data_IF_970891902212
#
_entry.id   IF_970891902212
#
_cell.length_a   1.000
_cell.length_b   1.000
_cell.length_c   1.000
_cell.angle_alpha   90.00
_cell.angle_beta   90.00
_cell.angle_gamma   90.00
#
_symmetry.space_group_name_H-M   'P 1'
#
loop_
_entity.id
_entity.type
_entity.pdbx_description
1 polymer ?
#
# COMPACT_ATOMS: atom_id res chain seq x y z
N UNK A 1 -27.04 -9.17 -14.97
CA UNK A 1 -25.61 -9.02 -13.63
C UNK A 1 -25.18 -7.89 -15.13
N UNK A 2 -24.65 -8.21 -16.10
CA UNK A 2 -24.25 -7.03 -17.76
C UNK A 2 -25.12 -5.86 -17.22
N UNK A 3 -26.55 -5.94 -17.32
CA UNK A 3 -27.32 -4.78 -17.48
C UNK A 3 -26.79 -3.66 -16.06
N UNK A 4 -26.69 -4.50 -15.17
CA UNK A 4 -26.76 -3.79 -13.65
C UNK A 4 -25.61 -3.12 -13.93
N UNK A 5 -23.85 -3.57 -14.52
CA UNK A 5 -23.19 -3.35 -14.44
C UNK A 5 -23.16 -1.94 -15.28
N UNK A 6 -24.16 -1.90 -16.63
CA UNK A 6 -24.05 -0.78 -17.62
C UNK A 6 -24.65 0.14 -16.60
N UNK A 7 -25.87 0.07 -16.15
CA UNK A 7 -26.92 1.00 -15.69
C UNK A 7 -26.00 2.06 -14.44
N UNK A 8 -24.80 1.61 -13.92
CA UNK A 8 -23.97 1.56 -12.87
C UNK A 8 -22.80 2.89 -13.21
N UNK A 9 -22.16 2.06 -14.53
CA UNK A 9 -21.66 2.97 -15.53
C UNK A 9 -22.11 4.12 -16.30
N UNK A 10 -23.19 3.97 -16.35
CA UNK A 10 -23.82 5.46 -16.97
C UNK A 10 -23.94 6.39 -15.23
N UNK A 11 -24.43 5.59 -14.59
CA UNK A 11 -24.40 6.90 -13.25
C UNK A 11 -23.28 7.09 -13.09
N UNK A 12 -22.08 6.56 -12.99
CA UNK A 12 -20.86 7.27 -12.80
C UNK A 12 -20.74 8.63 -13.51
N UNK A 13 -21.32 8.46 -14.95
CA UNK A 13 -20.48 9.09 -16.16
C UNK A 13 -21.41 10.01 -16.13
N UNK A 14 -22.66 10.28 -15.37
CA UNK A 14 -23.41 11.21 -15.26
C UNK A 14 -23.60 11.89 -13.93
N UNK A 15 -22.12 11.79 -13.30
CA UNK A 15 -21.91 12.74 -12.33
C UNK A 15 -22.79 11.92 -10.88
N UNK A 16 -24.09 10.86 -11.14
CA UNK A 16 -24.43 11.04 -9.95
C UNK A 16 -23.76 10.59 -8.90
N UNK A 17 -23.77 11.19 -7.34
CA UNK A 17 -23.41 11.04 -6.28
C UNK A 17 -23.84 9.56 -5.64
N UNK A 18 -22.94 8.91 -4.92
CA UNK A 18 -23.39 7.65 -4.56
C UNK A 18 -24.57 7.18 -3.28
N UNK A 19 -25.13 6.74 -2.99
CA UNK A 19 -25.79 6.52 -1.77
C UNK A 19 -24.73 6.75 -0.66
N UNK A 20 -24.96 6.73 0.90
CA UNK A 20 -24.58 6.43 2.08
C UNK A 20 -24.98 5.79 2.69
N UNK A 21 -24.85 4.42 3.50
CA UNK A 21 -25.67 3.72 4.34
C UNK A 21 -24.35 4.05 5.29
N UNK A 22 -25.11 4.15 6.88
CA UNK A 22 -23.83 4.22 8.35
C UNK A 22 -23.05 5.29 7.83
N UNK A 23 -23.13 6.49 7.11
CA UNK A 23 -21.88 7.32 6.71
C UNK A 23 -20.78 6.53 6.12
N UNK A 24 -21.37 5.86 5.01
CA UNK A 24 -20.23 5.16 4.08
C UNK A 24 -20.93 5.20 2.91
N UNK A 25 -20.14 5.41 1.92
CA UNK A 25 -20.59 5.61 0.42
C UNK A 25 -20.79 4.36 0.03
N UNK A 26 -21.86 4.04 -0.92
CA UNK A 26 -22.89 2.97 -0.76
C UNK A 26 -22.99 3.29 -2.64
N UNK A 27 -23.07 1.89 -3.21
CA UNK A 27 -23.32 1.58 -4.40
C UNK A 27 -24.25 0.11 -4.85
N UNK A 28 -25.82 0.31 -5.16
CA UNK A 28 -26.42 -0.94 -5.05
C UNK A 28 -25.74 -2.25 -5.89
N UNK A 29 -25.11 -1.94 -7.06
CA UNK A 29 -24.29 -2.88 -7.75
C UNK A 29 -24.15 -4.45 -7.21
N UNK A 30 -23.39 -3.98 -5.67
CA UNK A 30 -23.36 -5.47 -5.34
C UNK A 30 -23.92 -6.21 -5.13
N UNK A 31 -25.10 -5.47 -4.28
CA UNK A 31 -26.87 -6.22 -4.17
C UNK A 31 -27.32 -6.76 -5.31
N UNK A 32 -27.57 -6.07 -5.81
CA UNK A 32 -28.24 -6.34 -7.25
C UNK A 32 -27.40 -7.86 -7.79
N UNK A 33 -26.35 -7.96 -7.87
CA UNK A 33 -25.41 -8.97 -8.63
C UNK A 33 -25.53 -10.04 -7.76
N UNK A 34 -25.42 -9.49 -6.46
CA UNK A 34 -25.03 -10.87 -5.35
C UNK A 34 -26.71 -11.50 -5.38
N UNK A 35 -27.86 -10.48 -5.24
CA UNK A 35 -29.39 -10.91 -5.61
C UNK A 35 -30.01 -11.94 -6.70
N UNK A 36 -29.09 -11.19 -8.09
CA UNK A 36 -29.48 -11.82 -9.09
C UNK A 36 -28.80 -14.14 -8.98
N UNK A 37 -27.06 -13.48 -8.38
CA UNK A 37 -26.94 -15.42 -8.23
C UNK A 37 -27.33 -15.88 -7.06
N UNK A 38 -27.82 -15.42 -6.23
CA UNK A 38 -28.48 -15.76 -5.01
C UNK A 38 -30.26 -16.16 -5.71
N UNK A 39 -30.97 -15.45 -6.51
CA UNK A 39 -32.18 -16.28 -6.79
C UNK A 39 -32.18 -17.10 -7.33
N UNK A 40 -30.77 -17.05 -8.63
CA UNK A 40 -30.75 -17.89 -9.45
C UNK A 40 -30.39 -19.41 -8.79
N UNK A 41 -29.79 -19.48 -7.86
CA UNK A 41 -29.27 -20.90 -7.12
C UNK A 41 -30.60 -21.20 -6.34
N UNK A 42 -31.74 -20.66 -5.90
CA UNK A 42 -32.69 -21.40 -5.33
C UNK A 42 -33.74 -21.64 -5.62
N UNK A 43 -33.92 -20.91 -7.34
CA UNK A 43 -34.79 -21.71 -7.89
C UNK A 43 -34.30 -23.05 -8.69
N UNK A 44 -32.86 -22.66 -9.13
CA UNK A 44 -32.62 -24.37 -9.56
C UNK A 44 -32.58 -25.15 -8.27
N UNK A 45 -32.39 -25.21 -6.51
CA UNK A 45 -32.47 -25.63 -5.80
C UNK A 45 -34.20 -26.40 -5.79
N UNK A 46 -34.99 -25.45 -6.08
CA UNK A 46 -36.51 -25.87 -6.29
C UNK A 46 -36.65 -26.87 -6.88
N UNK A 47 -35.69 -26.89 -7.93
CA UNK A 47 -36.10 -28.36 -8.80
C UNK A 47 -36.08 -29.79 -8.60
N UNK A 48 -34.44 -29.03 -8.30
CA UNK A 48 -33.59 -30.44 -7.86
C UNK A 48 -32.42 -30.72 -6.96
N UNK A 49 -31.90 -30.94 -5.80
CA UNK A 49 -30.74 -30.77 -5.41
C UNK A 49 -29.59 -30.51 -6.35
N UNK A 50 -28.93 -31.72 -7.51
CA UNK A 50 -28.45 -31.92 -8.72
C UNK A 50 -27.93 -30.80 -9.42
N UNK A 51 -28.86 -29.96 -9.97
CA UNK A 51 -29.63 -29.00 -10.85
C UNK A 51 -28.72 -27.68 -10.09
N UNK A 52 -29.13 -27.73 -8.42
CA UNK A 52 -29.14 -26.67 -7.79
C UNK A 52 -26.97 -26.50 -7.82
N UNK A 53 -26.49 -27.87 -7.30
CA UNK A 53 -25.42 -28.50 -7.35
C UNK A 53 -24.42 -27.71 -8.74
N UNK A 54 -24.92 -27.92 -9.92
CA UNK A 54 -24.61 -27.59 -11.31
C UNK A 54 -24.47 -26.36 -11.54
N UNK A 55 -25.54 -26.22 -11.32
CA UNK A 55 -25.88 -24.30 -11.67
C UNK A 55 -24.84 -23.61 -10.86
N UNK A 56 -24.64 -23.99 -9.86
CA UNK A 56 -23.28 -23.45 -8.71
C UNK A 56 -21.91 -22.83 -9.32
N UNK A 57 -21.50 -23.76 -10.16
CA UNK A 57 -20.56 -23.75 -10.33
C UNK A 57 -20.37 -22.94 -12.13
N UNK A 58 -21.78 -22.88 -12.70
CA UNK A 58 -22.14 -21.71 -13.93
C UNK A 58 -22.09 -20.38 -12.95
N UNK A 59 -22.66 -19.90 -12.19
CA UNK A 59 -23.14 -19.25 -11.64
C UNK A 59 -21.73 -18.60 -11.45
N UNK A 60 -20.87 -19.17 -11.08
CA UNK A 60 -19.04 -18.82 -10.30
C UNK A 60 -18.56 -18.51 -11.72
N UNK A 61 -18.54 -18.49 -12.64
CA UNK A 61 -17.66 -18.44 -14.54
C UNK A 61 -18.18 -17.28 -14.40
N UNK A 62 -19.87 -16.95 -14.60
CA UNK A 62 -20.44 -15.60 -14.75
C UNK A 62 -19.95 -14.78 -13.57
N UNK A 63 -20.10 -15.23 -12.31
CA UNK A 63 -19.52 -14.25 -11.45
C UNK A 63 -18.14 -13.53 -11.97
N UNK A 64 -16.91 -14.30 -12.25
CA UNK A 64 -15.82 -14.30 -12.63
C UNK A 64 -15.61 -13.59 -13.77
N UNK A 65 -16.92 -13.57 -14.65
CA UNK A 65 -16.96 -12.94 -16.09
C UNK A 65 -17.18 -11.71 -15.95
N UNK A 66 -18.58 -11.53 -15.21
CA UNK A 66 -18.60 -9.86 -14.50
C UNK A 66 -17.70 -9.02 -13.60
N UNK A 67 -17.14 -9.75 -12.38
CA UNK A 67 -15.69 -8.96 -11.77
C UNK A 67 -14.78 -8.40 -12.78
N UNK A 68 -14.48 -9.34 -14.06
CA UNK A 68 -13.64 -8.59 -14.73
C UNK A 68 -13.78 -7.69 -15.73
N UNK A 69 -15.27 -7.24 -16.01
CA UNK A 69 -16.03 -6.84 -16.70
C UNK A 69 -16.24 -5.57 -16.13
N UNK A 70 -16.51 -5.75 -14.63
CA UNK A 70 -16.68 -4.42 -13.73
C UNK A 70 -15.36 -3.71 -13.39
N UNK A 71 -14.29 -4.59 -13.22
CA UNK A 71 -12.91 -3.77 -13.16
C UNK A 71 -12.60 -2.94 -14.36
N UNK A 72 -12.44 -3.64 -15.85
CA UNK A 72 -12.15 -2.70 -17.02
C UNK A 72 -13.44 -1.75 -16.71
N UNK A 73 -15.05 -1.51 -16.64
CA UNK A 73 -15.82 -0.34 -16.72
C UNK A 73 -15.01 0.05 -15.66
N UNK A 74 -14.69 -0.01 -14.26
CA UNK A 74 -14.01 0.85 -13.01
C UNK A 74 -13.01 1.80 -13.60
N UNK A 75 -11.84 1.12 -14.31
CA UNK A 75 -10.38 1.31 -14.48
C UNK A 75 -11.15 2.82 -15.98
N UNK A 76 -11.71 2.60 -16.76
CA UNK A 76 -12.68 3.64 -17.66
C UNK A 76 -12.95 4.95 -17.29
N UNK A 77 -13.98 4.13 -16.30
CA UNK A 77 -14.22 5.76 -15.44
C UNK A 77 -12.91 6.57 -14.55
N UNK A 78 -11.99 5.70 -13.84
CA UNK A 78 -10.94 6.27 -13.18
C UNK A 78 -10.24 6.93 -14.40
N UNK A 79 -10.02 6.48 -15.47
CA UNK A 79 -9.40 7.54 -15.88
C UNK A 79 -10.42 8.54 -16.80
N UNK A 80 -10.99 8.73 -17.32
CA UNK A 80 -12.14 9.50 -18.18
C UNK A 80 -12.95 10.33 -17.03
N UNK A 81 -13.37 9.97 -16.05
CA UNK A 81 -14.19 10.78 -15.11
C UNK A 81 -13.42 11.82 -13.88
N UNK A 82 -11.96 12.22 -13.90
CA UNK A 82 -11.04 12.68 -12.91
C UNK A 82 -11.72 14.25 -12.53
N UNK A 83 -12.66 14.98 -13.46
CA UNK A 83 -12.94 16.60 -13.25
C UNK A 83 -14.74 16.25 -12.60
N UNK A 84 -15.29 14.91 -12.34
CA UNK A 84 -16.90 14.99 -12.01
C UNK A 84 -16.54 15.18 -10.25
N UNK A 85 -17.47 16.31 -10.15
CA UNK A 85 -17.99 16.67 -8.94
C UNK A 85 -17.27 15.43 -7.74
N UNK A 86 -18.88 14.25 -8.36
CA UNK A 86 -18.80 13.29 -7.11
C UNK A 86 -17.79 11.57 -7.73
N UNK A 87 -16.61 12.07 -8.44
CA UNK A 87 -15.59 11.64 -8.56
C UNK A 87 -14.85 10.56 -7.36
N UNK A 88 -14.46 11.23 -6.72
CA UNK A 88 -14.07 11.07 -5.27
C UNK A 88 -15.02 9.57 -5.06
N UNK A 89 -16.20 10.49 -4.26
CA UNK A 89 -17.44 9.68 -3.69
C UNK A 89 -17.50 8.42 -4.41
N UNK A 90 -17.57 8.09 -6.10
CA UNK A 90 -17.99 6.98 -6.49
C UNK A 90 -16.48 6.07 -6.85
N UNK A 91 -15.39 6.50 -6.67
CA UNK A 91 -14.23 5.57 -6.26
C UNK A 91 -14.54 5.28 -5.17
N UNK A 92 -14.60 6.05 -3.47
CA UNK A 92 -15.33 5.34 -2.90
C UNK A 92 -15.73 3.94 -2.74
N UNK A 93 -17.40 4.80 -3.10
CA UNK A 93 -18.33 3.87 -3.02
C UNK A 93 -17.85 2.29 -3.89
N UNK A 94 -17.30 2.71 -4.68
CA UNK A 94 -16.83 1.12 -5.67
C UNK A 94 -15.78 0.00 -5.49
N UNK A 95 -14.74 0.72 -4.03
CA UNK A 95 -14.04 0.15 -3.19
C UNK A 95 -14.92 -0.80 -2.30
N UNK A 96 -15.83 0.26 -1.65
CA UNK A 96 -16.62 -0.31 -0.58
C UNK A 96 -17.47 -1.89 -1.23
N UNK A 97 -18.27 -1.71 -2.15
CA UNK A 97 -18.52 -3.02 -2.88
C UNK A 97 -17.33 -4.11 -2.70
N UNK A 98 -16.52 -4.04 -2.79
CA UNK A 98 -15.64 -5.08 -2.83
C UNK A 98 -15.90 -6.09 -1.38
N UNK A 99 -16.33 -5.22 -0.42
CA UNK A 99 -16.27 -5.88 1.12
C UNK A 99 -17.59 -6.64 0.79
N UNK A 100 -18.92 -6.40 0.14
CA UNK A 100 -19.86 -7.66 0.12
C UNK A 100 -19.93 -8.58 -1.14
N UNK A 101 -19.06 -8.65 -2.32
CA UNK A 101 -18.28 -9.65 -2.73
C UNK A 101 -17.49 -10.20 -2.26
N UNK A 102 -16.79 -10.21 -1.46
CA UNK A 102 -15.87 -11.06 -0.68
C UNK A 102 -16.87 -11.81 0.21
N UNK A 103 -17.63 -11.01 1.38
CA UNK A 103 -18.47 -11.85 2.21
C UNK A 103 -19.58 -12.68 1.59
N UNK A 104 -19.87 -12.64 0.26
CA UNK A 104 -20.74 -13.32 -0.39
C UNK A 104 -20.41 -14.47 -0.89
N UNK A 105 -19.20 -14.57 -1.24
CA UNK A 105 -18.32 -15.45 -1.96
C UNK A 105 -17.78 -16.55 -0.81
N UNK A 106 -17.31 -16.03 0.06
CA UNK A 106 -16.69 -16.89 1.42
C UNK A 106 -18.18 -17.53 2.07
N UNK A 107 -18.78 -16.85 2.43
CA UNK A 107 -20.27 -17.58 2.96
C UNK A 107 -21.15 -18.48 1.99
N UNK A 108 -21.29 -18.35 0.72
CA UNK A 108 -22.29 -19.04 -0.17
C UNK A 108 -21.24 -20.33 -0.94
N UNK A 109 -19.46 -20.33 -1.23
CA UNK A 109 -19.30 -21.14 -1.56
C UNK A 109 -17.91 -22.10 -0.85
N UNK A 110 -17.97 -21.20 0.62
CA UNK A 110 -16.84 -22.65 1.21
C UNK A 110 -16.14 -23.42 0.34
N UNK A 111 -15.26 -22.63 -0.55
CA UNK A 111 -14.44 -23.24 -1.80
C UNK A 111 -12.92 -23.95 -1.34
N UNK A 112 -12.39 -24.50 -1.96
CA UNK A 112 -11.21 -24.83 -1.11
C UNK A 112 -10.09 -23.72 -1.91
N UNK A 113 -9.31 -23.94 -1.04
CA UNK A 113 -8.37 -22.72 -0.70
C UNK A 113 -7.62 -22.10 -2.16
N UNK A 114 -7.59 -22.65 -3.02
CA UNK A 114 -6.67 -22.04 -4.44
C UNK A 114 -7.60 -21.39 -5.36
N UNK A 115 -9.10 -21.69 -5.41
CA UNK A 115 -10.44 -21.56 -6.44
C UNK A 115 -10.94 -19.68 -6.18
N UNK A 116 -10.93 -19.45 -4.35
CA UNK A 116 -11.45 -18.03 -4.46
C UNK A 116 -10.27 -16.81 -4.79
N UNK A 117 -8.90 -17.50 -4.94
CA UNK A 117 -7.50 -15.89 -4.93
C UNK A 117 -7.78 -15.47 -6.78
N UNK A 118 -7.83 -16.45 -7.52
CA UNK A 118 -8.35 -15.97 -9.06
C UNK A 118 -9.50 -15.42 -9.55
N UNK A 119 -10.76 -15.89 -8.92
CA UNK A 119 -12.06 -15.43 -8.76
C UNK A 119 -12.21 -13.97 -8.15
N UNK A 120 -11.45 -13.28 -7.24
CA UNK A 120 -11.46 -12.08 -6.20
C UNK A 120 -10.19 -11.12 -7.17
N UNK A 121 -9.54 -11.74 -7.65
CA UNK A 121 -8.27 -11.12 -8.52
C UNK A 121 -8.71 -9.77 -9.21
N UNK A 122 -9.95 -9.40 -10.12
CA UNK A 122 -10.65 -8.28 -10.33
C UNK A 122 -11.00 -7.19 -9.21
N UNK A 123 -11.21 -7.91 -8.10
CA UNK A 123 -12.06 -6.98 -7.23
C UNK A 123 -10.71 -6.66 -6.32
N UNK A 124 -9.19 -6.85 -6.38
CA UNK A 124 -7.47 -6.81 -5.82
C UNK A 124 -8.06 -6.00 -6.80
N UNK A 125 -7.29 -6.37 -7.94
CA UNK A 125 -7.19 -5.03 -8.80
C UNK A 125 -7.92 -3.87 -8.96
N UNK A 126 -9.61 -3.66 -9.17
CA UNK A 126 -9.84 -2.24 -8.72
C UNK A 126 -10.05 -1.61 -7.38
N UNK A 127 -9.89 -2.35 -6.11
CA UNK A 127 -9.56 -1.95 -5.07
C UNK A 127 -8.63 -1.15 -4.96
N UNK A 128 -7.34 -1.70 -5.44
CA UNK A 128 -6.02 -1.13 -5.50
C UNK A 128 -5.71 -0.29 -6.42
N UNK A 129 -6.19 -0.42 -7.90
CA UNK A 129 -6.55 1.10 -8.38
C UNK A 129 -7.44 2.17 -7.82
N UNK A 130 -8.29 2.16 -7.08
CA UNK A 130 -9.11 2.83 -6.59
C UNK A 130 -8.20 4.09 -5.52
N UNK A 131 -7.87 3.06 -4.41
CA UNK A 131 -6.96 3.58 -3.24
C UNK A 131 -5.98 4.41 -4.36
N UNK A 132 -4.96 4.07 -5.29
CA UNK A 132 -4.07 4.62 -5.59
C UNK A 132 -4.51 5.72 -6.36
N UNK A 133 -5.60 5.96 -7.16
CA UNK A 133 -6.30 7.23 -7.37
C UNK A 133 -6.79 7.78 -6.38
N UNK A 134 -7.12 7.52 -4.83
CA UNK A 134 -7.15 8.61 -3.94
C UNK A 134 -6.36 8.96 -3.15
N UNK A 135 -5.01 8.29 -2.89
CA UNK A 135 -4.00 8.75 -2.60
C UNK A 135 -2.86 9.72 -3.68
N UNK A 136 -3.50 9.78 -5.01
CA UNK A 136 -2.49 9.74 -5.98
C UNK A 136 -1.93 11.96 -5.67
N UNK A 137 -3.07 12.28 -5.51
CA UNK A 137 -3.51 13.97 -4.94
C UNK A 137 -2.23 14.34 -3.60
N UNK A 138 -2.75 13.40 -2.92
CA UNK A 138 -1.87 13.60 -1.36
C UNK A 138 -0.92 13.45 -2.10
N UNK A 139 0.34 12.26 -2.15
CA UNK A 139 1.84 11.48 -2.68
C UNK A 139 1.98 12.84 -3.39
N UNK A 140 1.23 13.59 -4.66
CA UNK A 140 2.03 15.03 -5.10
C UNK A 140 2.04 15.59 -4.39
N UNK A 141 1.46 16.56 -3.43
CA UNK A 141 1.45 17.36 -1.99
C UNK A 141 2.78 16.98 -1.34
N UNK A 142 3.29 15.82 -1.12
CA UNK A 142 4.01 15.51 -0.09
C UNK A 142 5.41 15.03 -0.61
N UNK A 143 5.79 15.11 -2.25
CA UNK A 143 6.78 15.22 -3.20
C UNK A 143 7.72 16.22 -3.11
N UNK A 144 7.26 17.33 -3.25
CA UNK A 144 8.20 19.06 -2.57
C UNK A 144 8.32 18.63 -1.40
N UNK A 145 7.71 18.40 0.07
CA UNK A 145 8.18 18.32 1.45
C UNK A 145 9.34 17.34 1.28
N UNK A 146 9.11 16.26 0.99
CA UNK A 146 10.42 15.31 1.05
C UNK A 146 11.94 15.73 0.88
N UNK A 147 11.51 16.35 -0.60
CA UNK A 147 12.55 16.77 -1.45
C UNK A 147 13.72 18.03 -0.61
N UNK A 148 12.75 18.58 0.55
CA UNK A 148 13.51 19.60 1.37
C UNK A 148 14.44 18.91 2.31
N UNK A 149 14.02 17.76 2.63
CA UNK A 149 15.28 16.95 3.29
C UNK A 149 16.57 17.04 2.39
N UNK A 150 17.15 16.42 1.70
CA UNK A 150 17.62 16.50 0.89
C UNK A 150 18.31 18.44 -0.14
N UNK A 151 17.60 19.21 -0.20
CA UNK A 151 17.51 20.53 -0.42
C UNK A 151 18.40 20.92 0.63
N UNK A 152 17.84 21.11 2.06
CA UNK A 152 18.05 21.49 2.78
C UNK A 152 19.64 21.03 4.09
N UNK A 153 19.92 19.62 3.12
CA UNK A 153 21.12 18.79 3.43
C UNK A 153 20.90 18.28 4.90
N UNK A 154 19.24 18.04 5.44
CA UNK A 154 19.04 17.30 7.12
C UNK A 154 19.10 18.67 7.94
N UNK A 155 19.14 19.93 7.87
CA UNK A 155 18.85 20.50 9.26
C UNK A 155 18.05 20.84 9.89
N UNK A 156 17.21 20.76 9.28
CA UNK A 156 15.60 20.90 10.11
C UNK A 156 14.89 19.43 9.81
N UNK A 157 15.12 18.26 9.92
CA UNK A 157 14.73 16.85 9.53
C UNK A 157 12.97 16.96 10.37
N UNK A 158 13.29 17.21 12.11
CA UNK A 158 12.14 16.95 12.17
C UNK A 158 10.85 17.75 11.85
N UNK A 159 11.05 18.89 12.22
CA UNK A 159 10.48 20.03 11.08
C UNK A 159 9.83 19.96 9.95
N UNK A 160 10.55 19.29 9.32
CA UNK A 160 9.87 18.98 8.02
C UNK A 160 9.39 17.56 8.00
N UNK A 161 9.47 16.73 8.95
CA UNK A 161 8.90 15.66 8.61
C UNK A 161 7.34 16.33 9.25
N UNK A 162 7.37 17.15 10.93
CA UNK A 162 6.15 17.57 11.25
C UNK A 162 5.47 18.40 10.56
N UNK A 163 5.63 19.15 9.36
CA UNK A 163 5.31 19.45 8.60
C UNK A 163 4.18 18.48 7.33
N UNK A 164 4.80 17.08 7.06
CA UNK A 164 4.42 15.91 6.03
C UNK A 164 3.58 15.40 6.77
N UNK A 165 3.75 15.29 8.39
CA UNK A 165 2.71 14.81 9.12
C UNK A 165 1.47 15.47 9.32
N UNK A 166 1.71 16.51 9.26
CA UNK A 166 0.38 17.24 9.39
C UNK A 166 -0.49 17.77 8.21
N UNK A 167 0.23 17.81 6.71
CA UNK A 167 -0.01 17.53 5.70
C UNK A 167 -1.09 15.71 4.92
N UNK A 168 -0.66 14.84 5.54
CA UNK A 168 -1.40 13.60 5.62
C UNK A 168 -2.40 13.79 6.74
N UNK A 169 -2.10 13.95 8.06
CA UNK A 169 -3.36 14.39 8.86
C UNK A 169 -4.76 15.39 8.07
N UNK A 170 -4.32 16.40 7.56
CA UNK A 170 -5.68 17.27 7.50
C UNK A 170 -6.31 16.60 6.28
N UNK A 171 -5.41 15.45 5.37
CA UNK A 171 -6.46 14.83 4.23
C UNK A 171 -6.77 13.43 4.95
N UNK A 172 -6.54 13.02 5.85
CA UNK A 172 -7.62 11.90 6.14
C UNK A 172 -9.11 11.92 6.73
N UNK A 173 -9.68 13.07 6.98
CA UNK A 173 -11.25 12.97 7.21
C UNK A 173 -11.64 12.77 5.64
N UNK A 174 -11.16 12.84 4.61
CA UNK A 174 -11.28 12.69 3.26
C UNK A 174 -11.79 11.01 2.57
N UNK A 175 -11.25 10.53 3.31
CA UNK A 175 -11.05 9.24 3.24
C UNK A 175 -12.10 8.22 3.95
N UNK A 176 -12.90 9.32 5.31
CA UNK A 176 -13.55 8.74 6.15
C UNK A 176 -15.53 8.00 6.00
N UNK A 177 -15.75 8.47 3.89
CA UNK A 177 -16.33 7.33 3.90
C UNK A 177 -16.28 6.16 3.59
N UNK A 178 -14.97 5.38 3.17
CA UNK A 178 -14.33 4.36 3.02
C UNK A 178 -14.92 2.97 4.31
N UNK A 179 -15.07 1.86 4.22
CA UNK A 179 -15.56 1.03 4.93
C UNK A 179 -13.80 0.65 6.11
N UNK A 180 -14.09 0.14 7.15
CA UNK A 180 -13.04 0.17 7.75
C UNK A 180 -11.48 -0.57 7.75
N UNK A 181 -11.96 -1.55 6.86
CA UNK A 181 -10.78 -2.94 6.61
C UNK A 181 -10.27 -2.11 5.30
N UNK A 182 -10.72 -1.24 4.73
CA UNK A 182 -9.91 -0.32 3.53
C UNK A 182 -9.11 0.50 3.73
N UNK A 183 -10.06 1.36 5.31
CA UNK A 183 -9.14 2.54 5.45
C UNK A 183 -7.98 1.88 6.18
N UNK A 184 -7.34 1.01 6.77
CA UNK A 184 -6.53 0.45 7.61
C UNK A 184 -5.49 -0.27 6.26
N UNK A 185 -6.11 -0.50 5.19
CA UNK A 185 -5.40 -0.86 4.45
C UNK A 185 -5.00 0.24 3.44
N UNK A 186 -5.73 1.44 3.22
CA UNK A 186 -5.24 2.65 2.61
C UNK A 186 -4.43 3.08 3.61
N UNK A 187 -4.31 3.30 5.06
CA UNK A 187 -3.57 3.32 5.84
C UNK A 187 -2.14 3.01 5.77
N UNK A 188 -2.10 1.52 5.67
CA UNK A 188 -0.35 0.77 5.23
C UNK A 188 0.13 1.31 4.03
N UNK A 189 -0.75 1.56 2.75
CA UNK A 189 -0.04 2.39 1.73
C UNK A 189 0.38 3.44 1.88
N UNK A 190 -0.20 4.41 3.07
CA UNK A 190 0.18 5.80 3.33
C UNK A 190 1.62 5.41 4.10
N UNK A 191 1.53 4.35 5.19
CA UNK A 191 2.73 4.49 6.08
C UNK A 191 3.46 3.62 5.18
N UNK A 192 3.99 2.77 3.98
CA UNK A 192 4.84 2.69 3.82
C UNK A 192 5.19 3.91 2.21
N UNK A 193 4.51 4.77 1.80
CA UNK A 193 4.89 6.09 1.31
C UNK A 193 5.70 6.61 2.13
N UNK A 194 5.69 6.89 2.93
CA UNK A 194 6.43 7.40 4.09
C UNK A 194 7.28 7.24 4.15
N UNK A 195 7.70 5.78 4.94
CA UNK A 195 9.17 5.27 4.88
C UNK A 195 9.64 5.27 3.52
N UNK A 196 9.27 4.76 2.26
CA UNK A 196 9.86 4.76 1.65
C UNK A 196 10.57 5.68 1.15
N UNK A 197 9.63 6.88 0.75
CA UNK A 197 10.36 8.26 0.21
C UNK A 197 11.20 8.90 1.37
N UNK A 198 11.55 8.39 3.08
CA UNK A 198 12.18 8.95 3.83
C UNK A 198 13.79 8.10 3.40
N UNK A 199 13.34 6.73 3.17
CA UNK A 199 14.64 6.38 2.61
C UNK A 199 15.12 6.65 1.15
N UNK A 200 14.61 7.03 0.34
CA UNK A 200 15.24 7.26 -1.05
C UNK A 200 15.61 8.71 -0.87
N UNK A 201 15.36 9.63 0.23
CA UNK A 201 15.73 11.13 0.63
C UNK A 201 17.11 10.85 1.06
N UNK A 202 17.05 9.48 2.04
CA UNK A 202 18.21 9.49 2.70
C UNK A 202 19.58 8.48 1.54
N UNK A 203 18.94 7.60 0.49
CA UNK A 203 20.22 7.13 -0.05
C UNK A 203 20.26 8.18 -1.02
N UNK A 204 19.92 9.32 -1.33
CA UNK A 204 20.39 10.57 -2.14
C UNK A 204 22.01 11.02 -1.45
N UNK A 205 23.05 10.69 -2.29
CA UNK A 205 23.96 10.66 -2.36
C UNK A 205 24.77 12.27 -2.35
N UNK A 206 24.17 13.25 -1.22
CA UNK A 206 23.68 14.97 -1.30
C UNK A 206 24.46 14.68 0.21
N UNK A 207 24.80 14.25 1.41
CA UNK A 207 25.06 14.35 2.38
C UNK A 207 25.85 13.23 2.59
N UNK A 208 27.25 13.89 3.22
CA UNK A 208 28.56 12.92 3.81
C UNK A 208 28.78 13.33 5.38
N UNK A 209 28.76 12.45 6.14
CA UNK A 209 29.47 13.33 7.12
C UNK A 209 30.65 11.98 7.82
N UNK A 210 31.51 13.14 8.14
CA UNK A 210 32.71 12.60 7.76
C UNK A 210 33.18 12.29 9.49
N UNK A 211 32.47 12.56 10.48
CA UNK A 211 32.41 12.79 11.92
C UNK A 211 31.60 11.87 12.60
N UNK A 212 31.68 10.84 14.10
CA UNK A 212 31.29 10.02 14.57
C UNK A 212 30.01 11.14 15.00
N UNK A 213 30.11 12.04 15.79
CA UNK A 213 29.19 13.37 16.44
C UNK A 213 28.21 13.48 15.46
N UNK A 214 28.31 13.82 14.03
CA UNK A 214 27.44 13.97 12.83
C UNK A 214 26.40 13.22 12.68
N UNK A 215 27.46 11.81 12.83
CA UNK A 215 26.77 10.68 12.15
C UNK A 215 25.61 10.00 13.16
N UNK A 216 26.21 10.35 14.59
CA UNK A 216 24.96 10.14 15.75
C UNK A 216 23.95 10.88 16.14
N UNK A 217 24.30 12.36 16.08
CA UNK A 217 23.14 13.53 15.40
C UNK A 217 22.06 13.11 14.58
N UNK A 218 22.50 12.61 12.92
CA UNK A 218 21.98 12.06 12.35
C UNK A 218 20.61 11.13 12.97
N UNK A 219 21.75 10.06 13.35
CA UNK A 219 21.08 8.77 13.67
C UNK A 219 19.58 9.22 14.88
N UNK A 220 20.23 9.57 15.05
CA UNK A 220 19.25 10.56 16.29
C UNK A 220 17.71 11.03 15.91
N UNK A 221 17.73 11.89 15.14
CA UNK A 221 16.88 12.71 13.84
C UNK A 221 16.33 11.21 13.58
N UNK A 222 16.89 10.82 12.81
CA UNK A 222 16.21 8.89 11.90
C UNK A 222 15.23 8.51 12.91
N UNK A 223 15.77 8.35 13.88
CA UNK A 223 14.79 7.52 15.09
C UNK A 223 13.81 8.09 15.53
N UNK A 224 14.36 9.66 15.91
CA UNK A 224 12.97 10.36 16.19
C UNK A 224 11.80 10.68 15.37
N UNK A 225 12.35 10.63 14.00
CA UNK A 225 11.47 10.66 12.85
C UNK A 225 10.51 9.59 12.25
N UNK A 226 11.06 7.72 12.77
CA UNK A 226 10.77 6.86 12.68
C UNK A 226 10.02 6.45 13.54
N UNK A 227 10.67 6.61 14.75
CA UNK A 227 9.11 7.61 15.75
C UNK A 227 7.92 7.98 15.47
N UNK A 228 7.91 9.16 15.61
CA UNK A 228 6.58 10.06 15.10
C UNK A 228 5.85 9.44 13.62
N UNK A 229 6.18 8.71 12.48
CA UNK A 229 5.76 8.48 11.45
C UNK A 229 4.78 6.93 12.24
N UNK A 230 5.63 5.83 12.86
CA UNK A 230 5.27 5.09 13.56
C UNK A 230 3.81 5.23 13.97
N UNK A 231 4.32 6.56 15.11
CA UNK A 231 2.74 6.59 16.04
C UNK A 231 1.72 7.16 14.97
N UNK A 232 2.14 8.08 14.63
CA UNK A 232 0.85 8.67 13.53
C UNK A 232 0.34 7.44 12.67
N UNK A 233 1.23 6.61 11.89
CA UNK A 233 0.31 5.96 11.34
C UNK A 233 -0.55 4.71 11.76
N UNK A 234 0.26 4.09 13.43
CA UNK A 234 -0.50 3.25 14.41
C UNK A 234 -1.89 3.75 14.73
N UNK A 235 -1.95 5.52 15.27
CA UNK A 235 -3.35 6.23 15.53
C UNK A 235 -4.40 5.94 14.64
N UNK A 236 -4.02 6.30 13.69
CA UNK A 236 -4.49 6.39 12.49
C UNK A 236 -5.05 4.85 11.42
N UNK A 237 -5.26 3.64 12.30
CA UNK A 237 -5.75 2.73 12.16
C UNK A 237 -4.30 1.70 10.72
N UNK A 238 -3.01 2.12 10.82
CA UNK A 238 -2.15 1.22 9.95
C UNK A 238 -1.64 -0.10 10.86
N UNK A 239 -1.77 -0.97 10.14
CA UNK A 239 -1.45 -2.44 10.44
C UNK A 239 -0.02 -2.65 10.00
N UNK A 240 0.42 -2.08 9.61
CA UNK A 240 2.20 -2.38 8.84
C UNK A 240 3.34 -2.20 9.79
N UNK A 241 3.05 -3.23 10.73
CA UNK A 241 4.18 -3.40 11.69
C UNK A 241 5.55 -3.76 11.50
N UNK A 242 5.66 -3.99 10.37
CA UNK A 242 6.80 -4.95 9.03
C UNK A 242 7.51 -3.70 9.44
N UNK A 243 6.86 -2.35 9.37
CA UNK A 243 8.17 -1.29 8.39
C UNK A 243 8.45 -0.69 9.97
N UNK A 244 8.18 -1.05 10.91
CA UNK A 244 8.45 -0.53 11.95
C UNK A 244 10.20 -0.27 12.44
N UNK A 245 10.73 -1.12 12.21
CA UNK A 245 12.14 -1.46 11.88
C UNK A 245 12.71 -1.10 10.94
N UNK A 246 12.51 -0.62 10.00
CA UNK A 246 12.96 0.39 8.51
C UNK A 246 14.27 1.47 8.84
N UNK A 247 13.30 1.98 9.31
CA UNK A 247 14.43 3.52 9.89
C UNK A 247 15.05 3.33 10.62
N UNK A 248 14.94 2.73 12.01
CA UNK A 248 16.03 2.67 13.34
C UNK A 248 16.53 2.08 13.18
N UNK A 249 16.44 0.73 12.07
CA UNK A 249 17.75 -0.21 12.16
C UNK A 249 19.08 0.84 11.14
N UNK A 250 18.39 1.62 9.79
CA UNK A 250 19.29 2.57 8.75
C UNK A 250 20.01 3.16 10.01
N UNK A 251 19.46 3.46 11.15
CA UNK A 251 20.07 4.90 11.79
C UNK A 251 20.88 4.49 12.15
N UNK A 252 21.08 2.98 13.12
CA UNK A 252 21.71 2.19 13.82
C UNK A 252 23.19 1.94 13.06
N UNK A 253 23.09 1.63 11.65
CA UNK A 253 24.14 1.64 10.62
C UNK A 253 24.65 2.42 10.05
N UNK A 254 24.21 3.63 10.13
CA UNK A 254 24.83 5.15 10.19
C UNK A 254 25.52 5.76 11.42
N UNK A 255 24.67 5.42 12.72
CA UNK A 255 25.25 5.55 13.69
C UNK A 255 26.56 4.58 14.45
N UNK A 256 26.66 3.51 13.96
CA UNK A 256 28.05 2.63 14.31
C UNK A 256 29.19 2.85 13.73
N UNK A 257 30.30 2.57 14.39
CA UNK A 257 31.86 2.88 13.84
C UNK A 257 32.69 1.73 13.75
N UNK A 258 32.45 0.76 14.27
CA UNK A 258 32.85 -0.64 13.88
C UNK A 258 32.66 -1.29 12.61
N UNK A 259 33.07 -1.57 11.55
CA UNK A 259 32.99 -2.59 10.85
C UNK A 259 32.46 -3.62 10.75
N UNK A 260 32.93 -4.31 11.87
CA UNK A 260 32.16 -5.73 12.44
C UNK A 260 30.63 -5.40 13.06
N UNK A 261 30.24 -5.01 13.70
CA UNK A 261 29.17 -4.37 14.31
C UNK A 261 28.05 -3.48 13.30
N UNK A 262 28.34 -2.98 11.99
CA UNK A 262 27.66 -2.83 10.83
C UNK A 262 27.84 -4.12 9.53
N UNK A 263 28.36 -4.99 10.47
CA UNK A 263 28.33 -5.94 9.26
C UNK A 263 26.83 -6.79 10.12
N UNK A 264 26.85 -7.28 11.65
CA UNK A 264 25.93 -7.58 12.46
C UNK A 264 24.39 -7.42 12.24
N UNK A 265 24.79 -5.53 12.11
CA UNK A 265 23.37 -5.28 11.93
C UNK A 265 22.95 -5.15 10.53
N UNK A 266 23.45 -5.34 9.12
CA UNK A 266 23.29 -5.38 7.75
C UNK A 266 23.04 -6.53 7.76
N UNK A 267 23.55 -7.58 8.15
CA UNK A 267 22.90 -8.71 8.36
C UNK A 267 21.72 -9.23 8.72
N UNK A 268 21.37 -8.62 10.12
CA UNK A 268 19.94 -8.38 10.98
C UNK A 268 18.82 -7.09 9.68
N UNK A 269 19.15 -6.58 9.30
CA UNK A 269 18.63 -5.77 8.31
C UNK A 269 17.99 -6.36 6.85
N UNK A 270 19.02 -7.11 6.57
CA UNK A 270 18.87 -8.32 4.82
C UNK A 270 17.54 -9.61 5.89
N UNK A 271 17.59 -9.61 6.70
CA UNK A 271 16.28 -11.28 7.13
C UNK A 271 15.18 -10.11 7.13
N UNK A 272 14.98 -8.90 8.04
CA UNK A 272 13.81 -8.41 8.27
C UNK A 272 13.51 -7.55 6.66
N UNK A 273 14.34 -7.51 5.54
CA UNK A 273 13.90 -6.82 4.05
C UNK A 273 15.01 -7.57 3.12
N UNK A 274 14.10 -8.66 2.67
CA UNK A 274 15.27 -9.40 1.94
C UNK A 274 15.32 -8.53 0.55
N UNK A 275 14.70 -7.74 0.20
CA UNK A 275 14.98 -6.93 -0.94
C UNK A 275 15.87 -6.09 -0.95
N UNK A 276 16.40 -5.75 -0.01
CA UNK A 276 17.34 -4.59 0.38
C UNK A 276 18.28 -5.08 -0.40
N UNK A 277 19.55 -4.42 -0.87
CA UNK A 277 20.12 -4.62 -1.98
C UNK A 277 21.64 -3.83 -2.18
N UNK A 278 23.18 -4.68 -2.28
CA UNK A 278 24.04 -4.20 -2.29
C UNK A 278 24.08 -2.52 -2.37
N UNK A 279 23.15 -2.02 -4.02
CA UNK A 279 22.72 -0.67 -4.39
C UNK A 279 22.79 0.03 -3.04
N UNK A 280 21.30 -0.37 -2.76
CA UNK A 280 20.97 0.61 -0.89
C UNK A 280 21.81 0.41 -0.10
N UNK A 281 22.80 -0.26 0.46
CA UNK A 281 23.69 -0.57 1.67
C UNK A 281 24.52 0.45 0.37
N UNK A 282 24.92 0.21 -0.55
CA UNK A 282 26.47 1.29 -1.07
C UNK A 282 25.38 2.79 -0.93
N UNK A 283 24.38 3.11 -0.71
CA UNK A 283 23.86 4.75 -0.98
C UNK A 283 23.74 4.71 0.80
N UNK A 284 23.41 4.25 1.72
CA UNK A 284 23.75 4.30 2.66
C UNK A 284 24.96 4.50 3.92
N UNK A 285 25.57 3.63 3.32
CA UNK A 285 26.90 3.75 3.31
C UNK A 285 27.67 4.79 3.22
N UNK A 286 27.51 5.77 1.70
CA UNK A 286 28.05 6.93 1.72
C UNK A 286 27.31 7.82 1.94
N UNK A 287 26.36 8.09 3.30
CA UNK A 287 26.14 8.80 4.32
C UNK A 287 27.66 8.85 5.10
N UNK A 288 28.19 7.93 5.16
CA UNK A 288 29.56 7.65 5.85
C UNK A 288 30.38 7.79 5.19
N UNK A 289 31.23 9.52 5.57
CA UNK A 289 32.40 9.91 4.86
C UNK A 289 34.13 9.31 5.52
N UNK A 290 33.79 8.45 6.66
CA UNK A 290 34.86 7.73 7.14
C UNK A 290 35.45 6.41 7.09
N UNK A 291 34.42 5.60 6.87
CA UNK A 291 34.43 4.47 6.08
C UNK A 291 36.07 4.19 4.65
N UNK A 292 36.85 3.60 4.81
CA UNK A 292 38.06 3.36 3.65
C UNK A 292 36.93 2.18 2.71
N UNK A 293 37.56 2.34 1.39
CA UNK A 293 36.92 1.52 0.44
C UNK A 293 37.16 -0.44 0.61
N UNK A 294 38.05 -0.35 1.55
CA UNK A 294 38.18 -1.82 1.66
C UNK A 294 36.82 -2.30 2.70
N UNK A 295 36.84 -1.21 3.58
CA UNK A 295 35.35 -1.73 5.04
C UNK A 295 34.30 -1.56 4.15
N UNK A 296 34.00 -0.44 3.35
CA UNK A 296 32.81 -1.02 2.13
C UNK A 296 32.70 -2.09 1.43
N UNK A 297 33.94 -2.60 1.17
CA UNK A 297 33.49 -3.53 0.30
C UNK A 297 33.53 -4.48 1.07
N UNK A 298 33.79 -4.62 2.33
CA UNK A 298 33.95 -5.81 3.33
C UNK A 298 32.71 -6.21 3.46
N UNK A 299 31.78 -5.07 4.12
CA UNK A 299 30.29 -4.89 4.44
C UNK A 299 29.29 -5.17 4.05
N UNK A 300 30.04 -4.84 2.38
CA UNK A 300 28.93 -5.35 1.34
C UNK A 300 28.64 -6.94 0.86
N UNK A 301 29.77 -7.48 0.99
CA UNK A 301 30.17 -8.90 1.11
C UNK A 301 29.11 -9.90 1.93
N UNK A 302 28.04 -9.26 3.14
CA UNK A 302 27.48 -9.85 3.68
C UNK A 302 26.52 -9.87 2.84
N UNK A 303 25.73 -9.29 1.96
CA UNK A 303 24.82 -9.71 1.45
C UNK A 303 25.10 -10.70 -0.07
N UNK A 304 25.82 -11.06 0.15
CA UNK A 304 26.68 -12.46 -0.55
C UNK A 304 25.74 -13.88 -0.37
N UNK A 305 25.85 -13.80 1.22
CA UNK A 305 25.63 -15.01 1.93
C UNK A 305 24.20 -14.83 1.23
N UNK A 306 23.84 -15.83 0.65
CA UNK A 306 22.35 -16.12 0.36
C UNK A 306 21.43 -16.41 1.61
N UNK A 307 20.70 -15.39 1.64
CA UNK A 307 19.55 -15.27 2.83
C UNK A 307 18.76 -15.91 1.94
N UNK A 308 18.29 -17.72 1.86
CA UNK A 308 17.49 -18.73 0.95
C UNK A 308 16.47 -18.05 0.34
N UNK A 309 16.38 -17.84 -0.91
CA UNK A 309 15.31 -17.06 -2.12
C UNK A 309 13.73 -17.51 -1.15
N UNK A 310 13.18 -16.49 -0.44
CA UNK A 310 12.03 -16.36 -0.08
C UNK A 310 11.88 -15.16 -0.95
N UNK A 311 11.04 -14.41 -1.33
CA UNK A 311 10.14 -13.89 -2.11
C UNK A 311 9.94 -13.13 -0.63
N UNK A 312 10.20 -11.48 -0.99
CA UNK A 312 9.48 -10.81 0.15
C UNK A 312 7.72 -10.83 -0.02
N UNK A 313 7.39 -11.34 1.06
CA UNK A 313 5.89 -11.18 1.27
C UNK A 313 5.17 -9.91 1.04
N UNK A 314 6.03 -8.68 1.46
CA UNK A 314 6.61 -7.55 1.04
C UNK A 314 6.92 -6.88 0.59
N UNK A 315 6.83 -6.32 0.01
CA UNK A 315 8.37 -5.34 -1.00
C UNK A 315 8.16 -3.78 -0.65
N UNK A 316 9.66 -3.30 -0.54
CA UNK A 316 10.23 -2.32 0.39
C UNK A 316 11.27 -1.14 -0.87
N UNK A 317 12.16 -2.25 -0.59
CA UNK A 317 13.39 -1.75 -1.14
C UNK A 317 13.65 -2.22 -3.12
N UNK A 318 12.37 -3.02 -3.42
CA UNK A 318 12.38 -3.69 -4.78
C UNK A 318 11.30 -2.19 -5.57
N UNK A 319 10.64 -1.46 -4.36
CA UNK A 319 10.31 -0.35 -4.81
C UNK A 319 11.26 1.19 -4.59
N UNK A 320 11.99 1.16 -4.03
CA UNK A 320 13.23 2.12 -4.01
C UNK A 320 14.16 1.79 -4.96
N UNK A 321 14.28 3.23 -6.14
CA UNK A 321 15.75 2.88 -7.20
C UNK A 321 16.29 3.62 -6.55
N UNK A 322 17.81 3.35 -6.40
CA UNK A 322 18.93 3.87 -5.90
C UNK A 322 19.76 3.72 -7.24
N UNK A 323 20.38 5.46 -7.83
CA UNK A 323 21.16 5.65 -8.48
C UNK A 323 22.88 5.78 -8.36
#
# INVERSE_FOLDING_TARGET
MARALELESQRWSQDVAPQRLDGRCHSELAIDVIQIISQGQAKAESITLDLGTQIKHMLLVELAAFLKSYQRAFDEFLERCKQLRNYRANVIANINNCLSFRMFVDQKWQIPQDLPSHLLSPLNELKSHGIDTLLQNLFGVLKPLFKRFTQTRWAAPTQTLEEIISVVGERLPEFSELQDCFREELMEVVHLHLVKEYIIRLSKRRLVLNTAEKQQQLAGHIRANAELIQHFCAQNGSPATWLHRALPTLAEIIRLQDPSAIKIEVATYATWYPDFSKGHLSAILAVKGNLSSSEVRSIRTILDINTGAHEPSKSLFSLIKVG
#
